data_IF_163945550011
#
_entry.id   IF_163945550011
#
_cell.length_a   1.000
_cell.length_b   1.000
_cell.length_c   1.000
_cell.angle_alpha   90.00
_cell.angle_beta   90.00
_cell.angle_gamma   90.00
#
_symmetry.space_group_name_H-M   'P 1'
#
loop_
_entity.id
_entity.type
_entity.pdbx_description
1 polymer ?
#
# COMPACT_ATOMS: atom_id res chain seq x y z
N UNK A 1 9.09 -33.78 -37.85
CA UNK A 1 7.89 -33.53 -37.25
C UNK A 1 8.74 -33.66 -36.17
N UNK A 2 9.14 -32.50 -35.64
CA UNK A 2 9.49 -31.76 -33.97
C UNK A 2 8.92 -32.68 -33.08
N UNK A 3 9.26 -33.23 -32.86
CA UNK A 3 8.47 -33.72 -31.10
C UNK A 3 9.05 -32.55 -30.31
N UNK A 4 7.59 -31.91 -29.67
CA UNK A 4 7.35 -30.96 -28.58
C UNK A 4 8.14 -31.67 -27.48
N UNK A 5 9.64 -30.85 -26.85
CA UNK A 5 10.64 -31.38 -26.05
C UNK A 5 9.95 -31.05 -24.33
N UNK A 6 8.55 -30.50 -24.34
CA UNK A 6 8.17 -29.91 -23.45
C UNK A 6 6.37 -31.28 -23.00
N UNK A 7 6.54 -32.04 -23.55
CA UNK A 7 5.05 -32.81 -23.88
C UNK A 7 4.50 -33.54 -22.78
N UNK A 8 5.90 -33.81 -21.99
CA UNK A 8 5.77 -34.73 -20.62
C UNK A 8 6.25 -33.84 -19.47
N UNK A 9 6.44 -32.52 -19.64
CA UNK A 9 6.38 -31.49 -18.57
C UNK A 9 4.86 -31.36 -18.17
N UNK A 10 4.51 -31.93 -17.17
CA UNK A 10 2.95 -30.92 -16.43
C UNK A 10 3.35 -30.39 -15.34
N UNK A 11 2.81 -29.24 -15.91
CA UNK A 11 2.60 -27.96 -14.70
C UNK A 11 1.78 -28.16 -13.89
N UNK A 12 2.51 -28.46 -12.09
CA UNK A 12 1.57 -28.35 -10.95
C UNK A 12 1.72 -26.56 -10.47
N UNK A 13 0.16 -26.23 -10.59
CA UNK A 13 0.21 -25.05 -9.29
C UNK A 13 -0.60 -25.47 -8.27
N UNK A 14 0.70 -25.13 -7.30
CA UNK A 14 0.40 -25.36 -5.99
C UNK A 14 -0.02 -24.18 -5.46
N UNK A 15 -1.72 -24.36 -4.78
CA UNK A 15 -2.10 -23.44 -4.15
C UNK A 15 -1.32 -23.33 -2.72
N UNK A 16 -0.76 -21.92 -3.24
CA UNK A 16 -0.13 -20.68 -1.79
C UNK A 16 -1.09 -20.36 -0.77
N UNK A 17 -1.25 -21.43 0.18
CA UNK A 17 -2.01 -20.65 0.94
C UNK A 17 -1.87 -18.81 1.31
N UNK A 18 -3.16 -18.35 1.77
CA UNK A 18 -3.17 -16.68 1.43
C UNK A 18 -3.36 -16.40 2.30
N UNK A 19 -2.21 -16.42 3.85
CA UNK A 19 -2.57 -15.77 4.90
C UNK A 19 -2.70 -14.09 4.98
N UNK A 20 -4.14 -13.86 5.74
CA UNK A 20 -4.14 -12.34 6.04
C UNK A 20 -3.71 -11.79 7.20
N UNK A 21 -4.31 -10.61 7.43
CA UNK A 21 -3.81 -9.80 9.01
C UNK A 21 -4.93 -9.83 9.38
N UNK A 22 -5.22 -10.61 10.85
CA UNK A 22 -6.42 -10.13 11.73
C UNK A 22 -6.03 -8.60 11.84
N UNK A 23 -7.39 -7.46 12.64
CA UNK A 23 -7.79 -6.37 12.97
C UNK A 23 -6.45 -6.29 14.35
N UNK A 24 -6.14 -7.13 14.91
CA UNK A 24 -5.74 -7.51 16.10
C UNK A 24 -4.26 -7.20 15.81
N UNK A 25 -3.66 -8.19 14.48
CA UNK A 25 -2.08 -8.05 14.30
C UNK A 25 -2.12 -6.37 13.88
N UNK A 26 -3.09 -5.67 12.93
CA UNK A 26 -2.97 -4.35 12.32
C UNK A 26 -2.85 -3.38 13.39
N UNK A 27 -3.77 -3.54 14.27
CA UNK A 27 -3.42 -2.66 15.41
C UNK A 27 -2.37 -2.52 16.31
N UNK A 28 -1.72 -3.44 16.46
CA UNK A 28 -0.41 -4.02 16.69
C UNK A 28 0.93 -3.78 16.04
N UNK A 29 0.56 -3.51 15.09
CA UNK A 29 1.23 -2.34 13.95
C UNK A 29 1.59 -1.46 14.18
N UNK A 30 0.05 -0.89 14.20
CA UNK A 30 -0.37 0.51 14.29
C UNK A 30 0.46 1.25 15.26
N UNK A 31 -0.15 0.61 16.92
CA UNK A 31 0.90 0.86 18.10
C UNK A 31 1.99 0.92 18.09
N UNK A 32 2.82 0.28 17.52
CA UNK A 32 4.32 -0.14 17.78
C UNK A 32 4.86 1.28 17.33
N UNK A 33 6.22 1.37 18.72
CA UNK A 33 7.01 2.53 18.50
C UNK A 33 7.90 2.23 17.68
N UNK A 34 8.25 2.60 16.84
CA UNK A 34 9.97 2.61 15.82
C UNK A 34 10.56 3.76 15.90
N UNK A 35 12.03 3.78 16.18
CA UNK A 35 12.93 4.68 16.75
C UNK A 35 13.44 5.20 15.04
N UNK A 36 13.18 4.32 14.28
CA UNK A 36 14.39 4.66 12.81
C UNK A 36 12.99 5.21 11.95
N UNK A 37 13.03 5.85 11.75
CA UNK A 37 11.78 7.46 10.96
C UNK A 37 11.45 6.27 9.83
N UNK A 38 13.04 5.82 8.82
CA UNK A 38 12.71 4.52 7.81
C UNK A 38 11.43 3.53 7.81
N UNK A 39 11.62 3.02 9.17
CA UNK A 39 10.56 1.85 9.49
C UNK A 39 9.41 2.86 9.56
N UNK A 40 9.58 3.49 10.24
CA UNK A 40 8.07 4.10 10.64
C UNK A 40 7.24 4.67 9.11
N UNK A 41 7.65 4.93 8.40
CA UNK A 41 7.67 5.46 7.23
C UNK A 41 6.95 4.11 6.68
N UNK A 42 7.28 3.25 6.38
CA UNK A 42 7.30 1.68 6.12
C UNK A 42 5.71 1.26 6.47
N UNK A 43 6.06 1.33 7.98
CA UNK A 43 4.68 1.20 8.74
C UNK A 43 3.85 1.89 8.66
N UNK A 44 3.54 3.30 8.21
CA UNK A 44 2.19 4.68 7.88
C UNK A 44 1.94 3.88 6.36
N UNK A 45 3.15 3.83 5.78
CA UNK A 45 2.51 3.53 4.40
C UNK A 45 1.76 1.77 4.41
N UNK A 46 2.09 1.18 4.85
CA UNK A 46 1.60 -0.03 4.89
C UNK A 46 -0.03 -0.32 5.11
N UNK A 47 -0.16 0.43 6.39
CA UNK A 47 -1.69 0.96 7.31
C UNK A 47 -2.24 1.94 6.59
N UNK A 48 -1.95 2.67 5.66
CA UNK A 48 -2.64 3.40 4.95
C UNK A 48 -3.25 2.85 3.52
N UNK A 49 -2.57 1.16 2.93
CA UNK A 49 -2.48 0.57 1.90
C UNK A 49 -3.74 -0.43 3.01
N UNK A 50 -3.84 -0.60 3.96
CA UNK A 50 -4.59 -1.63 4.00
C UNK A 50 -6.07 -1.11 4.67
N UNK A 51 -6.34 0.52 5.19
CA UNK A 51 -7.04 1.16 5.27
C UNK A 51 -7.71 1.69 3.73
N UNK A 52 -7.20 1.43 3.16
CA UNK A 52 -7.57 2.75 1.25
C UNK A 52 -7.82 1.32 0.42
N UNK A 53 -7.04 -0.16 0.79
CA UNK A 53 -7.02 -1.30 -0.31
C UNK A 53 -6.43 -1.13 -1.54
N UNK A 54 -5.74 0.05 -1.22
CA UNK A 54 -4.77 0.47 -2.49
C UNK A 54 -3.38 -0.04 -2.72
N UNK A 55 -3.00 -0.26 -3.85
CA UNK A 55 -1.84 -0.80 -3.68
C UNK A 55 -0.62 0.21 -3.68
N UNK A 56 0.48 -0.59 -3.25
CA UNK A 56 1.99 0.56 -3.11
C UNK A 56 1.99 1.37 -4.67
N UNK A 57 1.93 0.76 -5.53
CA UNK A 57 1.77 1.35 -6.57
C UNK A 57 1.49 2.23 -6.96
N UNK A 58 -0.22 2.24 -6.97
CA UNK A 58 -0.97 3.16 -6.86
C UNK A 58 -0.93 4.51 -5.58
N UNK A 59 -0.92 3.78 -4.76
CA UNK A 59 -0.44 5.01 -3.17
C UNK A 59 0.58 5.55 -3.56
N UNK A 60 1.77 5.47 -4.14
CA UNK A 60 2.84 5.78 -4.62
C UNK A 60 2.72 6.84 -5.23
N UNK A 61 1.51 7.09 -6.39
CA UNK A 61 1.63 8.04 -7.47
C UNK A 61 0.14 8.72 -7.33
N UNK A 62 0.01 8.85 -5.68
CA UNK A 62 -1.31 9.09 -5.30
C UNK A 62 -1.06 10.51 -4.77
N UNK A 63 -1.75 11.83 -5.49
CA UNK A 63 -1.27 13.35 -5.35
C UNK A 63 -2.64 13.77 -4.82
N UNK A 64 -2.15 15.35 -4.56
CA UNK A 64 -3.45 15.91 -4.26
C UNK A 64 -4.83 16.10 -4.82
N UNK A 65 -4.60 16.00 -6.18
CA UNK A 65 -5.64 16.34 -6.92
C UNK A 65 -6.69 14.76 -7.17
N UNK A 66 -5.93 13.60 -6.59
CA UNK A 66 -6.64 12.82 -6.36
C UNK A 66 -7.93 12.33 -4.98
N UNK A 67 -7.33 13.42 -4.23
CA UNK A 67 -8.48 13.72 -3.38
C UNK A 67 -9.23 14.48 -3.68
N UNK A 68 -10.83 14.42 -3.48
CA UNK A 68 -12.02 15.61 -3.33
C UNK A 68 -12.72 15.17 -2.53
N UNK A 69 -13.54 16.56 -1.70
CA UNK A 69 -13.90 16.56 -0.86
C UNK A 69 -15.45 16.43 -1.22
N UNK A 70 -16.42 15.84 -0.56
CA UNK A 70 -18.30 15.39 -1.09
C UNK A 70 -18.51 17.01 -0.19
N UNK A 71 -19.98 17.30 -0.29
CA UNK A 71 -20.69 18.09 -0.22
C UNK A 71 -21.09 18.36 1.86
N UNK A 72 -20.47 17.53 2.00
CA UNK A 72 -20.76 16.78 3.96
C UNK A 72 -19.52 16.63 4.25
N UNK A 73 -18.39 17.75 3.59
CA UNK A 73 -16.85 17.78 4.13
C UNK A 73 -16.36 16.37 4.07
N UNK A 74 -16.65 15.20 3.38
CA UNK A 74 -15.46 14.06 4.03
C UNK A 74 -14.45 13.92 2.60
N UNK A 75 -13.71 13.50 3.06
CA UNK A 75 -12.31 13.44 1.71
C UNK A 75 -12.86 11.86 1.37
N UNK A 76 -12.20 11.77 -0.03
CA UNK A 76 -12.38 10.28 -0.78
C UNK A 76 -11.56 10.71 -1.61
N UNK A 77 -10.28 9.40 -1.76
CA UNK A 77 -9.59 9.03 -3.05
C UNK A 77 -10.21 8.99 -3.96
N UNK A 78 -10.12 9.57 -5.21
CA UNK A 78 -10.57 9.10 -6.43
C UNK A 78 -9.96 9.07 -7.22
N UNK A 79 -9.04 7.87 -7.77
CA UNK A 79 -7.82 7.65 -8.66
C UNK A 79 -7.87 6.28 -9.54
N UNK A 80 -7.53 6.41 -10.86
CA UNK A 80 -7.65 5.23 -11.41
C UNK A 80 -6.58 4.21 -11.07
N UNK A 81 -6.79 2.66 -11.02
CA UNK A 81 -5.76 1.98 -10.46
C UNK A 81 -5.13 1.29 -11.31
N UNK A 82 -3.82 2.18 -11.05
CA UNK A 82 -2.88 1.02 -12.29
C UNK A 82 -3.09 -0.41 -12.79
N UNK A 83 -3.30 -0.94 -12.23
CA UNK A 83 -3.56 -2.55 -12.53
C UNK A 83 -4.96 -2.84 -13.08
N UNK A 84 -5.97 -2.82 -12.48
CA UNK A 84 -6.80 -2.81 -12.87
C UNK A 84 -7.73 -1.70 -14.20
N UNK A 85 -7.18 -0.26 -14.76
CA UNK A 85 -7.95 0.80 -14.96
C UNK A 85 -9.01 1.07 -14.65
N UNK A 86 -9.79 0.32 -12.88
CA UNK A 86 -10.55 0.93 -12.75
C UNK A 86 -10.24 2.30 -11.69
N UNK A 87 -11.68 2.88 -11.77
CA UNK A 87 -11.61 4.23 -10.67
C UNK A 87 -11.94 3.58 -9.38
N UNK A 88 -11.21 3.57 -8.53
CA UNK A 88 -10.86 3.75 -6.94
C UNK A 88 -11.28 4.74 -6.65
N UNK A 89 -12.75 4.59 -5.69
CA UNK A 89 -13.53 5.75 -5.14
C UNK A 89 -13.69 5.50 -3.84
N UNK A 90 -12.63 5.78 -2.51
CA UNK A 90 -12.41 5.48 -1.27
C UNK A 90 -12.46 6.42 -0.40
N UNK A 91 -13.66 6.40 0.63
CA UNK A 91 -13.74 7.61 1.98
C UNK A 91 -12.27 7.21 2.28
N UNK A 92 -11.82 8.51 2.89
CA UNK A 92 -10.86 8.75 4.16
C UNK A 92 -11.09 8.86 5.07
N UNK A 93 -10.94 8.11 6.00
CA UNK A 93 -11.58 7.80 7.46
C UNK A 93 -9.95 8.50 8.01
N UNK A 94 -10.16 8.14 9.61
CA UNK A 94 -9.73 9.44 10.50
C UNK A 94 -7.90 8.86 10.56
N UNK A 95 -7.51 7.66 10.17
CA UNK A 95 -6.17 6.95 9.89
C UNK A 95 -5.68 6.81 9.05
N UNK A 96 -5.87 7.01 7.81
CA UNK A 96 -5.41 7.62 6.67
C UNK A 96 -5.51 8.91 6.68
N UNK A 97 -6.46 9.07 6.80
CA UNK A 97 -6.49 11.37 6.95
C UNK A 97 -4.94 11.64 8.42
N UNK A 98 -5.24 11.19 8.90
CA UNK A 98 -4.00 11.29 10.14
C UNK A 98 -2.70 11.08 9.42
N UNK A 99 -2.47 9.56 8.63
CA UNK A 99 -1.04 9.29 7.88
C UNK A 99 -0.69 10.69 7.13
N UNK A 100 -1.71 10.79 6.33
CA UNK A 100 -1.52 12.37 4.88
C UNK A 100 -0.93 13.26 5.92
N UNK A 101 -1.74 14.08 7.03
CA UNK A 101 -1.45 15.28 7.34
C UNK A 101 0.14 14.90 7.79
N UNK A 102 0.69 13.87 8.60
CA UNK A 102 1.75 13.74 9.13
C UNK A 102 3.18 13.77 8.06
N UNK A 103 2.83 13.16 6.97
CA UNK A 103 3.69 13.92 5.77
C UNK A 103 3.27 14.57 4.70
N UNK A 104 2.38 15.54 5.28
CA UNK A 104 1.95 17.15 4.01
C UNK A 104 3.50 18.17 3.74
N UNK A 105 4.30 17.81 5.12
CA UNK A 105 5.54 18.89 4.99
C UNK A 105 6.94 18.71 4.60
N UNK A 106 6.56 16.89 4.34
CA UNK A 106 7.92 16.17 3.79
C UNK A 106 8.61 16.27 3.13
N UNK A 107 9.56 16.82 3.18
CA UNK A 107 10.66 17.55 1.88
C UNK A 107 10.28 16.45 0.39
N UNK A 108 10.60 15.06 0.89
CA UNK A 108 10.49 14.07 -0.90
C UNK A 108 9.17 14.29 -1.18
N UNK A 109 7.95 14.58 -0.64
CA UNK A 109 6.59 14.58 -0.99
C UNK A 109 6.48 15.80 -1.55
N UNK A 110 6.38 17.16 -0.94
CA UNK A 110 6.92 18.42 -1.74
C UNK A 110 7.30 18.27 -3.34
N UNK A 111 8.86 17.68 -3.04
CA UNK A 111 9.82 17.80 -4.12
C UNK A 111 8.91 16.99 -5.39
N UNK A 112 8.52 15.73 -5.09
CA UNK A 112 7.44 14.98 -6.06
C UNK A 112 6.12 14.90 -5.89
N UNK A 113 5.46 16.56 -5.89
CA UNK A 113 4.15 16.32 -5.58
C UNK A 113 3.31 15.08 -5.20
N UNK A 114 4.03 14.06 -4.58
CA UNK A 114 2.79 12.73 -3.99
C UNK A 114 2.65 13.00 -2.39
N UNK A 115 1.70 11.88 -2.08
CA UNK A 115 1.20 12.42 -0.78
C UNK A 115 1.70 12.07 0.29
N UNK A 116 2.57 10.40 0.09
CA UNK A 116 3.20 9.81 0.79
C UNK A 116 4.53 9.52 0.56
N UNK A 117 5.52 9.33 1.27
CA UNK A 117 6.89 9.39 1.07
C UNK A 117 7.17 7.25 0.70
N UNK A 118 6.64 6.79 -0.13
CA UNK A 118 6.96 5.38 -0.74
C UNK A 118 8.75 4.93 -1.11
N UNK A 119 9.28 4.50 -0.25
CA UNK A 119 9.99 3.60 -0.68
C UNK A 119 10.29 2.54 -1.92
N UNK A 120 11.32 2.27 -3.01
CA UNK A 120 11.02 1.60 -3.80
C UNK A 120 10.93 0.26 -3.60
N UNK A 121 9.69 -0.33 -4.16
CA UNK A 121 9.32 -1.53 -4.06
C UNK A 121 10.03 -3.12 -3.27
N UNK A 122 11.33 -2.93 -4.18
CA UNK A 122 12.53 -3.63 -3.65
C UNK A 122 13.02 -3.77 -2.23
N UNK A 123 12.91 -2.27 -1.59
CA UNK A 123 13.14 -2.14 -0.18
C UNK A 123 11.72 -2.68 0.53
N UNK A 124 10.79 -2.47 0.09
CA UNK A 124 9.34 -2.57 0.56
C UNK A 124 9.17 -4.34 0.73
N UNK A 125 9.47 -5.22 -0.41
CA UNK A 125 9.33 -6.82 -0.32
C UNK A 125 10.39 -7.24 0.84
N UNK A 126 11.55 -6.81 1.15
CA UNK A 126 12.33 -7.10 2.50
C UNK A 126 11.58 -7.25 4.17
N UNK A 127 10.64 -6.35 3.91
CA UNK A 127 9.76 -5.43 5.35
C UNK A 127 8.31 -6.75 5.34
N UNK A 128 7.83 -7.15 3.94
CA UNK A 128 6.42 -7.81 3.92
C UNK A 128 7.30 -9.30 4.83
N UNK A 129 8.26 -10.20 4.51
CA UNK A 129 8.60 -11.38 5.09
C UNK A 129 8.52 -10.80 6.52
N UNK A 130 9.06 -10.21 7.73
CA UNK A 130 9.58 -9.93 8.69
C UNK A 130 8.10 -9.70 9.63
N UNK A 131 7.22 -9.19 8.91
CA UNK A 131 6.15 -8.62 9.81
C UNK A 131 4.65 -9.76 10.28
N UNK A 132 5.51 -10.95 9.87
CA UNK A 132 4.47 -12.36 10.21
C UNK A 132 5.72 -13.28 11.16
N UNK A 133 6.69 -12.87 11.14
CA UNK A 133 7.73 -13.92 12.00
C UNK A 133 7.87 -13.24 13.38
N UNK A 134 7.58 -11.82 13.70
CA UNK A 134 7.57 -11.64 14.74
C UNK A 134 6.49 -10.97 15.60
#
# INVERSE_FOLDING_TARGET
>A
MKKDPFAEYKFTLEAVDRDFFEDSEIQRILSKEIAISRLAQVRDTFIFCCFTELTFSDVKQLKQEDIVEDSNGVKWIRKECQKTKIICNIPLRDIPLQILKKYENNPQCVIKGVLLPILCNQKMNGYRVPVKVA
#
